data_IF_472571226470
#
_entry.id   IF_472571226470
#
_cell.length_a   1.000
_cell.length_b   1.000
_cell.length_c   1.000
_cell.angle_alpha   90.00
_cell.angle_beta   90.00
_cell.angle_gamma   90.00
#
_symmetry.space_group_name_H-M   'P 1'
#
loop_
_entity.id
_entity.type
_entity.pdbx_description
1 polymer ?
#
# COMPACT_ATOMS: atom_id res chain seq x y z
N UNK A 1 15.64 -4.20 12.51
CA UNK A 1 13.97 -4.13 12.60
C UNK A 1 13.25 -4.83 11.79
N UNK A 2 13.29 -5.20 10.94
CA UNK A 2 12.75 -6.60 10.05
C UNK A 2 13.35 -7.15 8.66
N UNK A 3 13.91 -7.86 8.83
CA UNK A 3 15.21 -8.73 8.16
C UNK A 3 13.78 -10.51 7.53
N UNK A 4 13.70 -10.49 5.95
CA UNK A 4 13.42 -11.56 5.45
C UNK A 4 14.22 -12.01 4.41
N UNK A 5 14.90 -13.26 4.59
CA UNK A 5 15.52 -14.03 3.92
C UNK A 5 15.17 -15.21 3.06
N UNK A 6 15.06 -15.41 2.00
CA UNK A 6 14.56 -16.15 0.93
C UNK A 6 13.61 -17.05 1.37
N UNK A 7 12.23 -15.93 1.92
CA UNK A 7 11.34 -16.91 2.54
C UNK A 7 10.30 -17.47 1.26
N UNK A 8 9.16 -19.00 1.13
CA UNK A 8 8.88 -19.53 0.33
C UNK A 8 7.84 -20.04 1.17
N UNK A 9 6.47 -19.82 0.54
CA UNK A 9 5.14 -20.34 1.01
C UNK A 9 4.02 -20.61 0.31
N UNK A 10 3.14 -21.79 0.21
CA UNK A 10 2.46 -21.92 -0.45
C UNK A 10 1.31 -23.02 0.22
N UNK A 11 0.50 -22.74 0.01
CA UNK A 11 -0.74 -23.31 0.48
C UNK A 11 -1.00 -24.98 -0.55
N UNK A 12 -1.11 -26.15 0.17
CA UNK A 12 -1.80 -27.48 0.00
C UNK A 12 -0.91 -27.62 -0.79
N UNK A 13 0.19 -27.67 -1.67
CA UNK A 13 0.80 -28.07 -3.14
C UNK A 13 -0.22 -26.97 -4.40
N UNK A 14 -0.86 -26.17 -4.25
CA UNK A 14 -1.58 -25.11 -5.08
C UNK A 14 -0.18 -23.93 -5.30
N UNK A 15 0.00 -23.23 -6.52
CA UNK A 15 1.13 -22.09 -6.46
C UNK A 15 0.52 -20.82 -6.06
N UNK A 16 -0.42 -21.10 -5.62
CA UNK A 16 -1.22 -20.13 -4.44
C UNK A 16 -0.21 -19.13 -2.99
N UNK A 17 0.61 -18.18 -3.24
CA UNK A 17 1.49 -18.15 -2.08
C UNK A 17 2.63 -16.77 -2.65
N UNK A 18 3.81 -17.55 -2.41
CA UNK A 18 5.00 -16.95 -2.47
C UNK A 18 6.35 -17.68 -2.58
N UNK A 19 7.18 -17.02 -3.19
CA UNK A 19 8.28 -17.47 -3.33
C UNK A 19 9.79 -16.91 -3.44
N UNK A 20 11.04 -17.25 -2.84
CA UNK A 20 12.12 -16.11 -2.57
C UNK A 20 11.78 -14.65 -2.86
N UNK A 21 11.01 -14.62 -1.49
CA UNK A 21 11.20 -13.18 -1.14
C UNK A 21 12.08 -12.62 0.05
N UNK A 22 13.18 -11.88 -0.26
CA UNK A 22 14.43 -11.44 0.35
C UNK A 22 14.22 -9.95 0.49
N UNK A 23 14.34 -9.21 1.59
CA UNK A 23 14.10 -7.67 2.13
C UNK A 23 14.54 -7.43 3.28
N UNK A 24 15.05 -5.71 3.70
CA UNK A 24 15.03 -5.76 4.96
C UNK A 24 14.18 -4.27 4.77
N UNK A 25 13.64 -4.06 5.89
CA UNK A 25 13.00 -2.32 6.53
C UNK A 25 13.85 -1.98 7.67
N UNK A 26 14.31 -1.06 8.03
CA UNK A 26 14.69 -0.83 8.73
C UNK A 26 13.81 0.27 10.22
N UNK A 27 14.24 0.39 11.31
CA UNK A 27 13.33 0.95 12.39
C UNK A 27 13.08 2.37 11.70
N UNK A 28 11.58 2.35 12.01
CA UNK A 28 10.73 3.93 11.40
C UNK A 28 10.69 4.18 9.74
N UNK A 29 10.83 3.31 9.10
CA UNK A 29 10.97 3.19 7.75
C UNK A 29 9.72 2.02 7.42
N UNK A 30 8.62 2.84 6.16
CA UNK A 30 7.84 2.80 5.84
C UNK A 30 7.65 1.80 4.88
N UNK A 31 7.16 0.28 4.37
CA UNK A 31 7.57 -0.51 3.22
C UNK A 31 6.04 0.17 2.41
N UNK A 32 5.98 -0.06 1.03
CA UNK A 32 4.71 -0.81 0.57
C UNK A 32 5.17 -1.98 -0.48
N UNK A 33 4.18 -2.84 -0.13
CA UNK A 33 4.14 -4.33 -1.13
C UNK A 33 2.97 -4.20 -1.88
N UNK A 34 3.44 -3.88 -3.47
CA UNK A 34 2.28 -3.69 -4.19
C UNK A 34 2.10 -4.85 -5.31
N UNK A 35 1.15 -4.73 -5.90
CA UNK A 35 0.93 -5.88 -7.21
C UNK A 35 -0.74 -5.94 -7.21
N UNK A 36 -1.17 -6.75 -8.11
CA UNK A 36 -2.67 -6.90 -8.36
C UNK A 36 -3.22 -7.83 -7.66
N UNK A 37 -4.40 -8.06 -7.47
CA UNK A 37 -5.10 -8.86 -6.55
C UNK A 37 -4.35 -10.78 -7.18
N UNK A 38 -4.53 -11.05 -6.25
CA UNK A 38 -3.64 -12.46 -6.18
C UNK A 38 -2.11 -12.55 -5.93
N UNK A 39 -1.36 -11.78 -6.04
CA UNK A 39 0.29 -11.78 -6.37
C UNK A 39 0.84 -12.16 -4.79
N UNK A 40 -0.15 -12.59 -3.93
CA UNK A 40 0.55 -13.01 -2.46
C UNK A 40 0.88 -12.32 -1.28
N UNK A 41 0.56 -10.91 -1.83
CA UNK A 41 0.77 -9.73 -0.76
C UNK A 41 -0.06 -10.20 0.76
N UNK A 42 -0.86 -10.75 0.63
CA UNK A 42 -1.42 -10.60 1.63
C UNK A 42 -0.73 -11.50 2.69
N UNK A 43 -0.80 -13.05 2.30
CA UNK A 43 -0.11 -14.08 2.13
C UNK A 43 1.12 -13.68 2.92
N UNK A 44 2.40 -12.51 2.27
CA UNK A 44 3.40 -12.75 2.72
C UNK A 44 3.23 -11.54 4.30
N UNK A 45 2.51 -10.69 4.15
CA UNK A 45 1.98 -10.09 5.36
C UNK A 45 1.89 -11.10 6.81
N UNK A 46 0.85 -12.08 6.25
CA UNK A 46 0.62 -12.87 7.11
C UNK A 46 1.79 -13.60 7.85
N UNK A 47 2.55 -14.11 6.85
CA UNK A 47 3.25 -14.64 7.15
C UNK A 47 4.77 -14.10 7.97
N UNK A 48 5.01 -12.77 7.61
CA UNK A 48 5.58 -11.71 8.11
C UNK A 48 5.10 -11.96 9.62
N UNK A 49 4.23 -11.40 9.84
CA UNK A 49 3.61 -12.09 10.83
C UNK A 49 3.39 -13.26 12.14
N UNK A 50 4.06 -13.88 11.00
CA UNK A 50 4.12 -15.36 11.93
C UNK A 50 2.80 -15.96 12.06
N UNK A 51 1.60 -16.19 11.14
CA UNK A 51 0.55 -17.26 11.00
C UNK A 51 0.70 -17.74 10.09
N UNK A 52 1.94 -18.00 9.36
CA UNK A 52 2.34 -19.38 8.77
C UNK A 52 3.81 -20.04 9.39
N UNK A 53 3.85 -21.31 9.05
CA UNK A 53 5.25 -22.46 9.12
C UNK A 53 5.68 -22.00 7.99
N UNK A 54 7.08 -20.97 7.43
CA UNK A 54 7.35 -21.10 6.31
C UNK A 54 7.95 -22.60 5.50
N UNK A 55 7.71 -23.01 4.57
CA UNK A 55 8.49 -23.77 4.12
C UNK A 55 10.23 -23.79 4.07
N UNK A 56 10.59 -22.36 3.44
CA UNK A 56 12.06 -22.29 3.26
C UNK A 56 11.69 -21.00 3.48
N UNK A 57 13.18 -20.65 4.04
CA UNK A 57 13.68 -18.91 4.79
C UNK A 57 13.60 -18.82 6.13
N UNK A 58 13.97 -17.62 6.31
CA UNK A 58 13.87 -16.71 7.95
C UNK A 58 13.35 -15.73 7.90
N UNK A 59 12.38 -15.37 9.11
CA UNK A 59 12.28 -13.72 9.25
C UNK A 59 13.01 -13.50 10.41
N UNK A 60 13.30 -12.61 10.44
CA UNK A 60 13.76 -11.79 12.23
C UNK A 60 12.72 -10.29 11.88
N UNK A 61 12.54 -10.28 13.36
CA UNK A 61 12.51 -9.43 13.89
C UNK A 61 12.86 -8.56 15.07
N UNK A 62 14.09 -7.15 14.90
CA UNK A 62 14.65 -7.92 15.67
C UNK A 62 15.93 -8.56 15.50
N UNK A 63 16.14 -8.83 16.87
CA UNK A 63 16.82 -10.31 17.12
C UNK A 63 16.00 -11.77 17.12
N UNK A 64 14.94 -11.58 17.12
CA UNK A 64 14.02 -12.95 17.43
C UNK A 64 13.37 -13.38 16.13
N UNK A 65 13.91 -14.34 15.59
CA UNK A 65 13.36 -15.36 14.38
C UNK A 65 11.41 -15.34 14.57
N UNK A 66 10.97 -15.10 13.17
CA UNK A 66 9.48 -15.46 13.81
C UNK A 66 9.34 -16.31 13.16
N UNK A 67 8.33 -17.58 14.40
CA UNK A 67 7.94 -18.45 13.73
C UNK A 67 6.50 -18.75 13.82
N UNK A 68 6.20 -19.86 13.07
CA UNK A 68 4.82 -20.12 12.66
C UNK A 68 3.76 -20.69 13.72
N UNK A 69 2.70 -21.60 13.65
CA UNK A 69 1.81 -21.77 14.71
C UNK A 69 2.51 -23.49 15.06
N UNK A 70 3.47 -23.84 14.37
CA UNK A 70 3.92 -25.28 15.05
C UNK A 70 4.82 -24.99 16.23
N UNK A 71 5.13 -23.75 16.25
CA UNK A 71 6.46 -23.41 17.29
C UNK A 71 5.62 -22.09 18.34
N UNK A 72 4.87 -21.28 18.20
CA UNK A 72 4.19 -20.28 19.13
C UNK A 72 2.37 -20.15 18.46
N UNK A 73 1.74 -20.22 19.40
CA UNK A 73 0.26 -20.45 19.61
C UNK A 73 0.01 -19.47 19.54
N UNK A 74 0.87 -17.92 20.26
CA UNK A 74 -0.04 -16.77 19.38
C UNK A 74 0.89 -16.12 18.83
N UNK A 75 0.77 -16.17 17.39
CA UNK A 75 1.35 -15.31 16.38
C UNK A 75 1.92 -14.11 16.58
N UNK A 76 3.00 -13.27 15.89
CA UNK A 76 3.49 -12.60 16.11
C UNK A 76 4.50 -12.15 17.63
N UNK A 77 5.22 -10.98 17.44
CA UNK A 77 5.48 -10.31 19.37
C UNK A 77 5.08 -9.30 19.69
N UNK A 78 5.13 -9.03 20.68
CA UNK A 78 4.68 -8.26 21.68
C UNK A 78 4.31 -6.67 20.81
N UNK A 79 5.42 -6.19 20.44
CA UNK A 79 6.04 -5.31 19.70
C UNK A 79 5.43 -5.06 18.09
N UNK A 80 4.85 -6.43 17.83
CA UNK A 80 4.30 -6.32 16.30
C UNK A 80 2.99 -6.45 16.35
N UNK A 81 2.75 -5.38 15.29
CA UNK A 81 0.99 -6.11 15.12
C UNK A 81 0.61 -5.73 13.66
N UNK A 82 -0.99 -6.98 13.65
CA UNK A 82 -1.12 -7.15 11.99
C UNK A 82 -2.43 -7.07 12.09
N UNK A 83 -3.02 -5.57 11.40
CA UNK A 83 -4.52 -5.66 10.80
C UNK A 83 -4.95 -6.14 9.71
N UNK A 84 -5.74 -7.41 10.27
CA UNK A 84 -6.23 -8.40 9.11
C UNK A 84 -7.96 -7.31 8.39
N UNK A 85 -8.29 -8.04 7.16
CA UNK A 85 -9.34 -7.04 6.92
C UNK A 85 -10.98 -7.26 7.89
N UNK A 86 -10.61 -8.05 9.01
CA UNK A 86 -11.89 -8.47 9.25
C UNK A 86 -11.56 -7.87 10.54
N UNK A 87 -10.83 -6.58 10.78
CA UNK A 87 -10.46 -5.61 11.92
C UNK A 87 -10.10 -6.62 13.58
N UNK A 88 -10.89 -7.39 14.34
CA UNK A 88 -10.91 -8.63 14.97
C UNK A 88 -11.15 -7.77 16.25
N UNK A 89 -12.66 -6.89 15.59
CA UNK A 89 -13.53 -5.89 16.61
C UNK A 89 -14.58 -7.25 17.28
N UNK A 90 -14.19 -6.71 18.93
CA UNK A 90 -15.75 -7.68 19.30
C UNK A 90 -16.56 -6.65 19.53
N UNK A 91 -17.55 -7.29 18.88
CA UNK A 91 -18.88 -6.61 18.04
C UNK A 91 -20.43 -6.13 19.18
N UNK A 92 -20.13 -6.50 19.96
CA UNK A 92 -20.97 -6.11 21.56
C UNK A 92 -20.30 -5.28 22.22
N UNK A 93 -18.95 -4.80 22.32
CA UNK A 93 -18.11 -4.28 23.13
C UNK A 93 -18.14 -2.51 21.97
N UNK A 94 -18.04 -1.47 23.26
CA UNK A 94 -18.26 0.08 22.69
C UNK A 94 -16.76 0.45 21.61
N UNK A 95 -16.92 1.10 21.34
CA UNK A 95 -15.46 1.60 20.46
C UNK A 95 -14.28 1.98 21.74
N UNK A 96 -14.40 2.78 22.64
CA UNK A 96 -13.50 2.74 23.25
C UNK A 96 -12.94 1.47 24.40
N UNK A 97 -13.96 0.50 24.31
CA UNK A 97 -13.63 -1.20 24.89
C UNK A 97 -12.57 -1.67 23.76
N UNK A 98 -13.53 -1.49 23.05
CA UNK A 98 -12.47 -2.31 21.74
C UNK A 98 -10.91 -1.65 21.91
N UNK A 99 -10.78 -0.30 21.58
CA UNK A 99 -9.24 0.14 21.66
C UNK A 99 -8.42 0.01 22.86
N UNK A 100 -9.26 0.22 24.26
CA UNK A 100 -8.83 -0.04 25.57
C UNK A 100 -8.24 -1.49 25.45
N UNK A 101 -8.90 -2.41 24.70
CA UNK A 101 -8.84 -4.05 24.88
C UNK A 101 -7.81 -4.69 25.53
N UNK A 102 -6.70 -4.37 25.03
CA UNK A 102 -5.36 -4.82 25.24
C UNK A 102 -4.14 -3.97 25.90
N UNK A 103 -4.97 -2.91 26.50
CA UNK A 103 -3.95 -2.17 27.27
C UNK A 103 -5.04 -2.02 28.78
N UNK A 104 -3.46 -1.71 29.58
CA UNK A 104 -3.46 -3.02 31.37
C UNK A 104 -4.93 -1.73 32.01
N UNK A 105 -5.40 -2.14 32.52
CA UNK A 105 -6.22 -2.01 33.93
C UNK A 105 -5.45 -1.29 35.09
N UNK A 106 -4.43 -1.16 35.35
CA UNK A 106 -3.56 -1.07 36.65
C UNK A 106 -3.89 0.42 36.89
N UNK A 107 -3.08 0.89 35.28
CA UNK A 107 -3.66 2.33 35.48
C UNK A 107 -4.71 2.96 34.40
N UNK A 108 -5.67 3.00 35.18
CA UNK A 108 -6.59 3.59 34.37
C UNK A 108 -7.06 5.09 33.91
N UNK A 109 -6.10 5.94 34.10
CA UNK A 109 -5.76 7.30 33.62
C UNK A 109 -5.14 7.07 32.51
N UNK A 110 -4.19 6.76 32.33
CA UNK A 110 -3.23 6.35 31.25
C UNK A 110 -4.35 5.53 29.90
N UNK A 111 -4.56 4.65 30.52
CA UNK A 111 -5.87 4.16 29.58
C UNK A 111 -6.48 4.79 28.60
N UNK A 112 -7.86 5.58 29.63
CA UNK A 112 -8.25 6.61 29.31
C UNK A 112 -7.73 8.17 28.57
N UNK A 113 -6.53 8.13 28.50
CA UNK A 113 -5.74 9.03 27.86
C UNK A 113 -5.56 8.30 26.05
N UNK A 114 -5.01 7.49 26.80
CA UNK A 114 -4.44 6.87 25.46
C UNK A 114 -5.61 5.98 24.47
N UNK A 115 -6.62 6.27 24.86
CA UNK A 115 -7.87 5.98 24.14
C UNK A 115 -8.58 7.01 23.23
N UNK A 116 -8.12 8.23 24.43
CA UNK A 116 -9.05 9.58 23.67
C UNK A 116 -7.80 9.99 22.98
N UNK A 117 -6.37 9.47 22.68
CA UNK A 117 -5.50 10.11 22.25
C UNK A 117 -6.00 9.26 20.62
N UNK A 118 -5.89 8.18 20.23
CA UNK A 118 -6.06 7.23 19.37
C UNK A 118 -7.52 7.66 18.97
N UNK A 119 -8.83 7.90 19.30
CA UNK A 119 -9.67 8.29 19.03
C UNK A 119 -9.55 9.42 17.98
N UNK A 120 -8.96 10.58 18.67
CA UNK A 120 -8.64 11.93 17.82
C UNK A 120 -7.79 11.26 16.37
N UNK A 121 -7.10 10.26 16.78
CA UNK A 121 -6.13 9.79 15.55
C UNK A 121 -6.89 9.94 14.62
N UNK A 122 -7.94 9.14 15.16
CA UNK A 122 -9.08 8.21 13.57
C UNK A 122 -10.14 8.99 13.76
N UNK A 123 -10.34 10.13 14.29
CA UNK A 123 -11.55 10.89 13.87
C UNK A 123 -12.97 10.21 14.66
N UNK A 124 -12.91 9.76 15.55
CA UNK A 124 -13.78 8.90 15.63
C UNK A 124 -14.58 9.18 17.17
N UNK A 125 -13.81 10.30 18.04
CA UNK A 125 -14.06 10.85 19.52
C UNK A 125 -15.75 10.81 19.83
N UNK A 126 -16.55 11.25 18.99
CA UNK A 126 -18.07 11.23 18.84
C UNK A 126 -18.54 10.00 19.01
N UNK A 127 -17.90 8.59 18.59
CA UNK A 127 -18.48 7.34 19.16
C UNK A 127 -17.82 6.58 19.92
N UNK A 128 -17.12 7.08 20.60
CA UNK A 128 -16.44 6.35 22.16
C UNK A 128 -17.51 4.93 22.55
N UNK A 129 -18.80 5.71 22.93
CA UNK A 129 -19.84 4.56 23.66
C UNK A 129 -20.54 3.81 22.69
N UNK A 130 -20.37 4.08 21.55
CA UNK A 130 -21.32 3.16 20.14
C UNK A 130 -20.82 2.00 20.39
N UNK A 131 -21.77 0.98 20.10
CA UNK A 131 -21.12 -0.69 19.72
C UNK A 131 -20.52 -0.60 18.84
N UNK A 132 -19.62 -1.62 18.63
CA UNK A 132 -18.93 -1.60 17.37
C UNK A 132 -19.90 -2.59 15.97
N UNK A 133 -21.00 -3.08 16.31
CA UNK A 133 -21.71 -3.99 15.35
C UNK A 133 -22.69 -2.69 14.75
N UNK A 134 -22.55 -1.71 15.51
CA UNK A 134 -23.40 -0.39 15.13
C UNK A 134 -22.48 0.47 13.88
N UNK A 135 -21.75 0.18 13.59
CA UNK A 135 -20.69 1.06 12.99
C UNK A 135 -21.01 0.65 11.10
N UNK A 136 -20.26 1.46 10.47
CA UNK A 136 -20.15 0.92 9.16
C UNK A 136 -18.87 0.34 8.77
N UNK A 137 -18.84 0.29 7.56
CA UNK A 137 -17.30 -0.70 7.65
C UNK A 137 -16.10 0.19 7.44
N UNK A 138 -16.26 1.30 6.70
CA UNK A 138 -15.14 2.49 6.95
C UNK A 138 -15.21 2.80 8.45
N UNK A 139 -15.60 3.10 9.40
CA UNK A 139 -15.65 3.21 10.68
C UNK A 139 -15.70 1.94 11.54
N UNK A 140 -15.72 0.73 11.58
CA UNK A 140 -14.74 -0.44 11.95
C UNK A 140 -13.14 -0.30 11.67
N UNK A 141 -12.92 -0.03 10.20
CA UNK A 141 -11.49 -0.05 9.55
C UNK A 141 -10.88 0.80 10.50
N UNK A 142 -11.72 2.46 10.80
CA UNK A 142 -10.55 3.37 11.55
C UNK A 142 -10.17 2.40 13.20
N UNK A 143 -11.53 2.50 13.37
CA UNK A 143 -11.31 1.55 15.15
C UNK A 143 -10.24 0.68 15.38
N UNK A 144 -10.33 -0.28 13.88
CA UNK A 144 -9.15 -1.32 14.04
C UNK A 144 -7.75 -0.68 13.76
N UNK A 145 -7.23 0.30 13.04
CA UNK A 145 -6.40 1.17 12.93
C UNK A 145 -6.08 1.75 14.53
N UNK A 146 -6.48 2.02 15.29
CA UNK A 146 -6.44 2.86 16.40
C UNK A 146 -6.38 1.42 17.70
N UNK A 147 -7.04 0.32 17.32
CA UNK A 147 -6.81 -0.98 18.31
C UNK A 147 -5.39 -1.39 18.08
N UNK A 148 -4.95 -1.60 16.68
CA UNK A 148 -3.98 -1.91 16.44
C UNK A 148 -2.91 -0.95 16.73
N UNK A 149 -2.68 0.39 17.43
CA UNK A 149 -1.61 1.24 17.83
C UNK A 149 -1.53 0.97 19.16
N UNK A 150 -2.59 0.66 19.72
CA UNK A 150 -2.78 1.26 21.45
C UNK A 150 -2.10 0.42 22.22
N UNK A 151 -0.49 -0.99 21.82
CA UNK A 151 -0.07 -1.01 22.62
C UNK A 151 1.33 -0.40 21.85
N UNK A 152 1.37 0.93 21.55
CA UNK A 152 2.49 1.52 21.04
C UNK A 152 3.52 0.15 20.15
N UNK A 153 2.89 -0.14 19.00
CA UNK A 153 3.88 -1.37 18.26
C UNK A 153 5.12 -0.54 17.70
N UNK A 154 6.13 -1.39 17.50
CA UNK A 154 7.25 -0.51 16.98
C UNK A 154 7.07 -1.41 15.29
N UNK A 155 6.67 -2.15 14.70
CA UNK A 155 6.00 -2.26 13.73
C UNK A 155 4.39 -3.17 13.39
N UNK A 156 4.24 -2.24 12.66
CA UNK A 156 3.03 -2.36 12.19
C UNK A 156 2.68 -2.52 10.85
N UNK A 157 1.75 -3.50 10.65
CA UNK A 157 2.04 -4.34 9.56
C UNK A 157 -0.12 -4.31 9.15
N UNK A 158 -0.21 -3.75 7.60
CA UNK A 158 -1.68 -3.30 7.21
C UNK A 158 -1.73 -4.26 6.01
N UNK A 159 -3.23 -4.65 6.11
CA UNK A 159 -3.35 -5.51 4.76
C UNK A 159 -4.32 -4.92 4.60
N UNK A 160 -4.68 -3.74 3.01
CA UNK A 160 -5.71 -2.92 2.27
C UNK A 160 -6.21 -2.21 3.39
N UNK A 161 -5.85 -1.35 4.27
CA UNK A 161 -5.64 -0.59 5.32
C UNK A 161 -6.41 0.51 5.20
N UNK A 162 -7.18 0.58 3.98
CA UNK A 162 -8.10 2.28 3.94
C UNK A 162 -9.00 1.91 2.76
N UNK A 163 -9.60 0.48 2.22
CA UNK A 163 -10.66 -0.50 1.10
C UNK A 163 -11.57 0.21 1.68
N UNK A 164 -12.16 0.51 3.15
CA UNK A 164 -13.70 0.67 2.96
C UNK A 164 -14.01 2.22 3.37
N UNK A 165 -12.47 2.78 3.24
CA UNK A 165 -12.80 4.07 4.05
C UNK A 165 -13.02 5.30 2.39
N UNK A 166 -13.75 5.58 2.77
CA UNK A 166 -14.28 7.17 1.09
C UNK A 166 -13.37 8.19 1.05
N UNK A 167 -12.72 7.98 -0.18
CA UNK A 167 -11.83 8.84 -0.81
C UNK A 167 -11.66 10.09 0.20
N UNK A 168 -12.22 10.94 0.61
CA UNK A 168 -12.31 12.50 1.11
C UNK A 168 -11.37 11.96 2.83
N UNK A 169 -12.17 11.36 3.39
CA UNK A 169 -11.55 10.90 4.66
C UNK A 169 -10.16 10.19 5.10
N UNK A 170 -10.23 9.22 3.88
CA UNK A 170 -8.74 8.32 3.64
C UNK A 170 -7.85 9.44 3.57
N UNK A 171 -7.64 10.23 2.38
CA UNK A 171 -6.73 11.33 2.14
C UNK A 171 -6.16 11.45 3.71
N UNK A 172 -6.99 12.38 4.73
CA UNK A 172 -7.06 12.94 5.86
C UNK A 172 -6.81 12.02 6.70
N UNK A 173 -7.23 11.01 6.77
CA UNK A 173 -6.44 9.80 7.81
C UNK A 173 -5.33 9.51 7.40
N UNK A 174 -4.83 9.02 6.02
CA UNK A 174 -3.47 9.10 5.66
C UNK A 174 -2.53 9.69 6.14
N UNK A 175 -2.88 10.67 5.69
CA UNK A 175 -1.49 11.69 6.12
C UNK A 175 -1.56 12.07 7.82
N UNK A 176 -2.34 12.11 8.52
CA UNK A 176 -2.58 11.90 9.95
C UNK A 176 -2.05 10.63 10.84
N UNK A 177 -1.94 9.29 10.10
CA UNK A 177 -1.27 8.35 10.69
C UNK A 177 -0.50 7.93 10.59
N UNK A 178 -0.07 8.88 8.98
CA UNK A 178 1.63 7.93 8.50
C UNK A 178 2.93 8.99 9.21
N UNK A 179 2.13 10.50 9.38
CA UNK A 179 2.75 11.61 10.38
C UNK A 179 2.81 11.28 11.65
N UNK A 180 1.62 10.64 12.42
CA UNK A 180 2.06 10.19 13.64
C UNK A 180 3.09 8.69 13.86
N UNK A 181 2.86 7.53 12.81
CA UNK A 181 3.53 6.89 12.55
C UNK A 181 5.05 7.26 12.64
N UNK A 182 5.77 7.97 11.77
CA UNK A 182 7.06 8.62 11.89
C UNK A 182 7.32 9.71 13.63
N UNK A 183 6.42 10.35 13.76
CA UNK A 183 7.07 10.89 15.14
C UNK A 183 7.57 9.89 16.14
N UNK A 184 6.23 8.80 16.09
CA UNK A 184 6.39 7.69 17.13
C UNK A 184 7.81 6.84 16.81
N UNK A 185 8.51 6.55 15.57
CA UNK A 185 9.50 5.83 15.38
C UNK A 185 8.87 4.58 15.07
N UNK A 186 7.37 4.40 14.45
CA UNK A 186 7.09 2.90 14.24
C UNK A 186 7.23 2.86 12.91
N UNK A 187 8.07 1.22 12.51
CA UNK A 187 7.97 1.02 11.13
C UNK A 187 6.53 0.74 10.49
N UNK A 188 6.18 0.65 9.74
CA UNK A 188 5.12 -0.01 8.91
C UNK A 188 5.34 -0.57 7.61
N UNK A 189 4.82 -1.45 7.56
CA UNK A 189 4.36 -2.70 5.63
C UNK A 189 2.81 -2.83 5.52
N UNK A 190 3.15 -2.17 4.40
CA UNK A 190 1.26 -1.82 4.01
C UNK A 190 1.01 -2.47 2.74
N UNK A 191 0.03 -3.54 2.46
CA UNK A 191 -0.19 -4.21 1.49
C UNK A 191 -1.37 -3.18 0.90
N UNK A 192 -0.97 -2.83 -0.42
CA UNK A 192 -1.86 -1.75 -1.24
C UNK A 192 -1.82 -1.87 -2.77
N UNK A 193 -2.86 -1.84 -3.23
CA UNK A 193 -2.95 -1.92 -5.23
C UNK A 193 -3.37 -0.48 -5.11
N UNK A 194 -3.56 0.18 -4.48
CA UNK A 194 -3.30 1.74 -5.11
C UNK A 194 -1.87 2.96 -4.68
N UNK A 195 -1.31 2.91 -6.25
CA UNK A 195 0.00 3.69 -6.06
C UNK A 195 -0.25 5.23 -5.65
N UNK A 196 -1.43 5.68 -5.33
CA UNK A 196 -1.39 7.06 -4.24
C UNK A 196 -1.38 6.64 -3.12
N UNK A 197 -1.21 5.77 -2.41
CA UNK A 197 -1.25 5.44 -1.32
C UNK A 197 0.53 4.96 -0.78
N UNK A 198 0.96 4.21 -1.60
CA UNK A 198 2.45 4.05 -1.67
C UNK A 198 3.31 5.24 -1.63
N UNK A 199 2.71 6.17 -2.81
CA UNK A 199 3.51 7.52 -2.96
C UNK A 199 3.41 8.17 -1.71
N UNK A 200 2.54 8.16 -1.17
CA UNK A 200 2.01 9.40 -0.47
C UNK A 200 3.11 9.17 1.03
N UNK A 201 3.90 7.87 1.53
CA UNK A 201 3.91 7.52 2.50
C UNK A 201 5.33 6.63 2.97
N UNK A 202 5.63 5.52 1.65
CA UNK A 202 6.33 5.04 1.73
C UNK A 202 7.68 5.36 0.79
N UNK A 203 8.56 5.19 2.09
CA UNK A 203 10.45 5.10 1.75
C UNK A 203 10.47 3.87 0.63
N UNK A 204 10.54 2.71 0.77
CA UNK A 204 10.58 1.64 -0.05
C UNK A 204 9.11 0.89 -0.74
N UNK A 205 9.38 0.54 -1.57
CA UNK A 205 8.35 -0.47 -2.10
C UNK A 205 8.54 -2.24 -2.81
N UNK A 206 8.23 -2.82 -2.75
CA UNK A 206 8.45 -4.02 -3.17
C UNK A 206 7.21 -4.47 -3.56
N UNK A 207 7.64 -5.02 -5.07
CA UNK A 207 6.36 -5.32 -6.12
C UNK A 207 6.59 -6.84 -6.45
N UNK A 208 5.37 -7.12 -6.20
CA UNK A 208 5.03 -8.94 -6.28
C UNK A 208 3.94 -8.75 -7.82
N UNK A 209 4.35 -10.11 -8.03
CA UNK A 209 3.80 -10.91 -9.24
C UNK A 209 3.48 -11.80 -9.42
N UNK A 210 2.58 -12.29 -9.15
CA UNK A 210 2.25 -14.11 -9.26
C UNK A 210 3.26 -14.68 -8.02
N UNK A 211 3.05 -14.08 -7.31
CA UNK A 211 3.98 -14.57 -5.55
C UNK A 211 4.98 -14.80 -5.71
N UNK A 212 5.94 -14.01 -6.50
CA UNK A 212 7.40 -13.74 -6.62
C UNK A 212 7.90 -12.30 -6.52
N UNK A 213 8.41 -11.40 -5.84
CA UNK A 213 9.55 -10.43 -5.93
C UNK A 213 9.93 -9.82 -7.08
N UNK A 214 9.25 -8.80 -8.03
CA UNK A 214 9.77 -8.62 -9.44
C UNK A 214 10.75 -7.47 -9.06
N UNK A 215 10.33 -6.76 -8.08
CA UNK A 215 11.18 -5.33 -7.52
C UNK A 215 11.57 -5.40 -6.03
N UNK A 216 12.40 -4.46 -5.39
CA UNK A 216 12.70 -4.38 -4.33
C UNK A 216 13.47 -2.71 -4.46
N UNK A 217 13.12 -1.80 -3.69
CA UNK A 217 14.28 -0.31 -3.80
C UNK A 217 13.43 0.72 -2.91
N UNK A 218 14.21 1.97 -2.96
CA UNK A 218 13.46 2.86 -2.53
C UNK A 218 12.53 3.39 -3.67
N UNK A 219 11.04 3.81 -3.16
CA UNK A 219 9.69 3.77 -4.04
C UNK A 219 10.30 4.94 -4.86
N UNK A 220 11.16 6.20 -4.81
CA UNK A 220 11.30 7.09 -5.56
C UNK A 220 12.35 6.76 -6.81
N UNK A 221 13.28 6.20 -7.06
CA UNK A 221 13.45 5.15 -7.47
C UNK A 221 13.16 4.45 -8.09
N UNK A 222 12.23 3.31 -7.97
CA UNK A 222 11.56 2.34 -8.69
C UNK A 222 10.46 3.13 -9.37
N UNK A 223 9.73 4.30 -8.83
CA UNK A 223 8.97 5.25 -9.85
C UNK A 223 9.80 5.47 -10.81
N UNK A 224 11.04 6.86 -10.57
CA UNK A 224 11.17 7.57 -11.81
C UNK A 224 12.32 6.84 -12.45
N UNK A 225 12.76 5.51 -12.48
CA UNK A 225 13.83 4.79 -13.21
C UNK A 225 13.47 3.80 -13.77
N UNK A 226 12.03 3.01 -13.41
CA UNK A 226 11.56 1.98 -13.52
C UNK A 226 11.39 1.77 -15.18
N UNK A 227 12.45 0.20 -15.76
CA UNK A 227 12.25 -0.17 -17.18
C UNK A 227 11.45 -1.50 -17.27
N UNK A 228 10.56 -1.87 -16.35
CA UNK A 228 9.69 -3.20 -16.64
C UNK A 228 8.18 -2.47 -16.76
N UNK A 229 7.69 -3.01 -17.73
CA UNK A 229 6.22 -1.73 -18.20
C UNK A 229 5.15 -2.54 -16.85
N UNK A 230 5.10 -3.80 -16.22
CA UNK A 230 4.19 -4.30 -15.35
C UNK A 230 4.55 -3.01 -14.10
N UNK A 231 5.64 -3.11 -13.85
CA UNK A 231 5.76 -1.83 -12.45
C UNK A 231 5.49 -0.79 -12.71
N UNK A 232 5.58 -0.03 -13.70
CA UNK A 232 5.44 1.13 -14.32
C UNK A 232 3.99 1.41 -14.20
N UNK A 233 3.18 0.45 -14.82
CA UNK A 233 1.62 0.13 -15.14
C UNK A 233 1.02 0.40 -13.48
N UNK A 234 1.45 0.18 -12.39
CA UNK A 234 0.65 -0.10 -11.36
C UNK A 234 1.22 1.42 -10.67
N UNK A 235 1.78 2.43 -11.27
CA UNK A 235 1.59 3.82 -10.97
C UNK A 235 0.68 4.16 -11.41
N UNK A 236 0.32 3.82 -12.31
CA UNK A 236 -0.76 4.92 -13.59
C UNK A 236 -0.72 4.47 -14.52
N UNK A 237 -1.13 5.22 -15.69
CA UNK A 237 -0.93 4.65 -17.08
C UNK A 237 0.26 5.14 -18.08
N UNK A 238 1.11 4.01 -18.72
CA UNK A 238 2.35 4.23 -19.37
C UNK A 238 2.31 4.00 -20.93
N UNK A 239 2.91 4.82 -21.50
CA UNK A 239 3.37 4.55 -22.53
C UNK A 239 4.50 4.14 -23.15
N UNK A 240 4.44 3.26 -23.94
CA UNK A 240 5.83 2.45 -24.39
C UNK A 240 5.73 3.42 -26.08
N UNK A 241 6.94 3.97 -25.81
CA UNK A 241 7.97 4.95 -26.82
C UNK A 241 8.82 4.24 -27.49
N UNK A 242 9.04 3.97 -28.65
CA UNK A 242 9.84 3.17 -28.93
C UNK A 242 10.98 3.90 -30.24
N UNK A 243 12.28 4.38 -29.64
CA UNK A 243 13.11 5.17 -30.46
C UNK A 243 14.28 4.56 -30.86
N UNK A 244 15.13 4.16 -32.32
CA UNK A 244 16.45 3.58 -32.12
C UNK A 244 16.73 2.57 -31.68
N UNK A 245 15.83 1.66 -31.36
CA UNK A 245 16.17 0.20 -30.45
C UNK A 245 16.20 0.20 -29.02
N UNK A 246 15.69 1.45 -28.78
CA UNK A 246 15.44 1.95 -27.18
C UNK A 246 13.77 1.91 -26.94
N UNK A 247 13.72 1.27 -25.93
CA UNK A 247 12.06 1.47 -25.57
C UNK A 247 12.44 2.13 -24.39
N UNK A 248 11.20 2.98 -24.07
CA UNK A 248 11.05 4.24 -23.26
C UNK A 248 9.49 4.05 -22.47
N UNK A 249 9.76 4.18 -21.35
CA UNK A 249 8.22 4.32 -20.62
C UNK A 249 7.79 5.56 -20.23
N UNK A 250 7.14 6.33 -20.85
CA UNK A 250 6.35 7.63 -20.96
C UNK A 250 5.57 7.33 -19.60
N UNK A 251 5.68 8.41 -19.01
CA UNK A 251 4.08 9.01 -18.12
C UNK A 251 3.37 9.50 -18.61
N UNK A 252 1.91 10.05 -18.48
CA UNK A 252 1.44 10.82 -19.10
C UNK A 252 2.18 12.33 -19.14
N UNK A 253 2.43 12.52 -17.99
CA UNK A 253 3.15 14.26 -18.17
C UNK A 253 4.56 14.41 -18.53
N UNK A 254 4.98 13.47 -19.04
CA UNK A 254 5.92 13.03 -20.02
C UNK A 254 6.25 13.51 -21.39
N UNK A 255 4.75 13.34 -22.10
CA UNK A 255 4.43 13.95 -23.23
C UNK A 255 3.89 15.08 -23.48
N UNK A 256 4.38 16.09 -24.78
CA UNK A 256 3.79 17.07 -24.90
C UNK A 256 3.40 16.95 -26.30
N UNK A 257 2.58 17.72 -27.12
CA UNK A 257 1.86 18.15 -28.18
C UNK A 257 2.85 19.33 -28.38
N UNK A 258 3.38 18.76 -29.56
CA UNK A 258 4.13 19.35 -30.53
C UNK A 258 3.77 19.95 -32.37
N UNK A 259 4.21 21.10 -32.60
CA UNK A 259 4.06 21.43 -34.33
C UNK A 259 3.98 20.17 -35.22
N UNK A 260 5.25 19.63 -34.95
CA UNK A 260 6.10 18.79 -35.96
C UNK A 260 7.05 17.55 -35.05
N UNK A 261 6.58 16.52 -35.15
CA UNK A 261 7.52 15.73 -35.23
C UNK A 261 7.68 13.89 -35.79
N UNK A 262 8.29 13.06 -35.48
CA UNK A 262 8.04 11.93 -35.85
C UNK A 262 8.10 11.08 -35.76
N UNK A 263 6.60 11.46 -34.50
CA UNK A 263 5.65 10.94 -33.58
C UNK A 263 4.35 10.96 -33.50
N UNK A 264 4.17 10.41 -34.31
CA UNK A 264 2.53 10.75 -34.33
C UNK A 264 1.39 9.65 -33.88
N UNK A 265 0.19 10.50 -33.53
CA UNK A 265 -0.56 9.82 -32.48
C UNK A 265 -1.98 10.11 -33.08
N UNK A 266 -3.22 9.58 -33.33
CA UNK A 266 -4.51 9.47 -33.42
C UNK A 266 -5.16 9.23 -32.25
N UNK A 267 -6.02 10.58 -31.80
CA UNK A 267 -6.62 10.57 -30.75
C UNK A 267 -7.67 9.81 -30.90
N UNK A 268 -7.52 9.19 -29.73
CA UNK A 268 -9.00 8.28 -29.39
C UNK A 268 -10.53 8.78 -28.43
N UNK A 269 -10.36 9.31 -27.56
CA UNK A 269 -10.95 10.06 -26.32
C UNK A 269 -10.16 11.39 -25.35
N UNK A 270 -10.91 12.16 -24.92
CA UNK A 270 -10.16 13.24 -23.70
C UNK A 270 -11.29 12.98 -22.25
N UNK A 271 -10.17 12.68 -21.51
CA UNK A 271 -11.14 12.86 -20.07
C UNK A 271 -10.74 13.81 -18.98
N UNK A 272 -11.70 14.77 -18.89
CA UNK A 272 -11.23 15.39 -17.87
C UNK A 272 -11.21 15.37 -16.51
N UNK A 273 -9.92 16.09 -16.11
CA UNK A 273 -9.40 15.25 -15.00
C UNK A 273 -9.23 16.55 -13.90
N UNK A 274 -10.26 17.65 -13.75
CA UNK A 274 -10.20 18.31 -13.25
C UNK A 274 -9.28 19.97 -13.75
N UNK A 275 -7.72 19.97 -13.80
CA UNK A 275 -6.71 20.82 -13.97
C UNK A 275 -6.47 20.44 -15.74
N UNK A 276 -6.12 19.59 -15.81
CA UNK A 276 -6.59 18.92 -17.19
C UNK A 276 -7.03 17.98 -17.81
N UNK A 277 -7.21 17.61 -19.10
CA UNK A 277 -7.60 16.15 -20.08
C UNK A 277 -6.51 15.41 -19.60
N UNK A 278 -6.76 14.11 -19.58
CA UNK A 278 -5.91 12.88 -19.98
C UNK A 278 -6.52 13.04 -21.25
N UNK A 279 -5.66 12.46 -22.40
CA UNK A 279 -5.85 12.22 -23.86
C UNK A 279 -5.37 10.68 -24.11
N UNK A 280 -6.52 9.76 -24.39
CA UNK A 280 -5.96 8.34 -24.92
C UNK A 280 -5.53 9.04 -26.53
N UNK A 281 -4.57 8.32 -27.12
CA UNK A 281 -4.60 8.23 -28.07
C UNK A 281 -3.68 6.74 -28.87
N UNK A 282 -3.87 6.16 -30.24
CA UNK A 282 -3.29 5.24 -30.70
C UNK A 282 -1.73 6.06 -31.74
N UNK A 283 -0.72 5.09 -31.32
CA UNK A 283 0.44 5.60 -32.24
C UNK A 283 1.08 3.75 -32.62
N UNK A 284 1.69 3.71 -33.82
CA UNK A 284 1.85 2.17 -34.64
C UNK A 284 0.69 1.29 -33.50
N UNK A 285 -0.17 1.72 -33.49
CA UNK A 285 -0.95 0.53 -32.67
C UNK A 285 -0.84 0.23 -30.92
N UNK A 286 0.30 0.76 -31.20
CA UNK A 286 0.37 0.76 -29.22
C UNK A 286 -0.30 2.14 -28.78
N UNK A 287 -0.88 1.51 -27.63
CA UNK A 287 -1.57 2.94 -26.55
C UNK A 287 -0.98 4.04 -26.12
N UNK A 288 -1.22 5.58 -26.72
CA UNK A 288 -0.43 6.50 -25.66
C UNK A 288 -1.30 7.06 -24.89
N UNK A 289 -0.99 7.51 -23.46
CA UNK A 289 -1.56 8.49 -22.57
C UNK A 289 -0.62 9.99 -22.77
N UNK A 290 -1.46 11.05 -22.32
CA UNK A 290 -0.50 12.14 -22.29
C UNK A 290 -1.51 13.45 -21.77
N UNK A 291 -1.09 14.33 -21.16
CA UNK A 291 -1.97 15.37 -20.10
C UNK A 291 -1.86 16.68 -21.30
N UNK A 292 -3.17 17.00 -21.68
CA UNK A 292 -3.27 18.28 -22.46
C UNK A 292 -4.07 19.56 -21.77
N UNK A 293 -4.12 20.79 -21.96
CA UNK A 293 -5.03 21.57 -21.08
C UNK A 293 -6.53 21.85 -21.56
N UNK A 294 -6.71 21.09 -22.72
CA UNK A 294 -7.80 21.87 -23.68
C UNK A 294 -8.21 19.94 -24.43
N UNK A 295 -9.15 19.29 -24.01
CA UNK A 295 -10.29 18.56 -24.87
C UNK A 295 -9.80 18.19 -26.40
N UNK A 296 -9.03 17.87 -26.87
CA UNK A 296 -9.01 17.40 -28.52
C UNK A 296 -9.77 16.24 -29.62
N UNK A 297 -9.77 16.66 -30.55
CA UNK A 297 -11.00 15.95 -31.10
C UNK A 297 -10.50 14.47 -31.23
N UNK A 298 -11.86 13.23 -31.35
CA UNK A 298 -11.40 12.13 -31.70
C UNK A 298 -11.24 12.05 -33.35
N UNK A 299 -10.49 11.28 -33.75
CA UNK A 299 -9.50 11.21 -35.06
C UNK A 299 -8.71 12.07 -35.73
N UNK A 300 -8.79 12.82 -34.28
CA UNK A 300 -7.59 14.31 -34.67
C UNK A 300 -6.09 14.19 -34.76
N UNK A 301 -5.10 14.16 -35.49
CA UNK A 301 -4.11 13.65 -35.69
C UNK A 301 -3.35 14.61 -35.16
N UNK A 302 -1.83 14.30 -34.23
CA UNK A 302 -1.15 15.12 -33.24
C UNK A 302 0.23 14.68 -33.09
N UNK A 303 0.74 15.48 -33.08
CA UNK A 303 2.61 15.18 -32.80
C UNK A 303 2.70 15.02 -31.79
N UNK A 304 3.67 13.95 -31.16
CA UNK A 304 4.13 14.36 -29.74
C UNK A 304 5.52 13.70 -29.87
N UNK A 305 6.04 14.69 -28.21
CA UNK A 305 7.40 15.03 -27.88
C UNK A 305 7.44 14.09 -26.75
N UNK A 306 8.77 14.05 -25.82
CA UNK A 306 9.27 13.61 -25.05
C UNK A 306 9.41 15.18 -24.33
N UNK A 307 8.76 15.43 -23.29
CA UNK A 307 9.30 16.86 -22.35
C UNK A 307 10.61 16.62 -21.97
N UNK A 308 11.22 17.15 -22.51
CA UNK A 308 13.07 17.43 -21.36
C UNK A 308 13.42 17.76 -20.11
#
# INVERSE_FOLDING_TARGET
MIKVNNISYTYDGFNAGFRDISFELQQGKHLSVMGESGSGKSTLLKAIYGLFDLQEGTIFFNENKVVGPSRQLVPGYEKMKYLAQDFGLSPYHTVAENIGKFLSNIDLDYKKQRVSELLSLVEMERFSDRKAHLLSGGEKQRIGLAMALAQEPELLILDEPFSQIDTFRRNKLQRTLFAYLKDKNISCIVATHDSREALAFADKVLIMKDGISIMFGNLLDVYRQNKDFYTASLFGDVTRYSRENNVLLLKPYEIEVVEKSDWEAMILSSYYQGDMFLITAVSNAEPVYFYHKNPLKKDEKVYLSKKN
#
